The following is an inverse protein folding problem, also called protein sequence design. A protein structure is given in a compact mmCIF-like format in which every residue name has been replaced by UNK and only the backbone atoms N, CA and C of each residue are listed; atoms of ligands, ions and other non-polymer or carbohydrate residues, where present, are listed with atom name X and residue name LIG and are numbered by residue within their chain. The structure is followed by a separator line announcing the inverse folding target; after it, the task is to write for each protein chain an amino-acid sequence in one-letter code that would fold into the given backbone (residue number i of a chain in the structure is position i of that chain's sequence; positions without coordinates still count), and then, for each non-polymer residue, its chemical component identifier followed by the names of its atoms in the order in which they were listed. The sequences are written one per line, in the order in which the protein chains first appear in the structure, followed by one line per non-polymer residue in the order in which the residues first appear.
data_IF_260133620547
#
_entry.id   IF_260133620547
#
_cell.length_a   1.000
_cell.length_b   1.000
_cell.length_c   1.000
_cell.angle_alpha   90.00
_cell.angle_beta   90.00
_cell.angle_gamma   90.00
#
_symmetry.space_group_name_H-M   'P 1'
#
loop_
_entity.id
_entity.type
_entity.pdbx_description
1 polymer ?
#
# COMPACT_ATOMS: atom_id res chain seq x y z
N UNK A 1 17.77 -15.73 -4.74
CA UNK A 1 18.08 -13.88 -4.97
C UNK A 1 17.21 -12.91 -4.70
N UNK A 2 17.46 -12.31 -4.03
CA UNK A 2 15.81 -10.88 -3.64
C UNK A 2 16.41 -9.95 -5.09
N UNK A 3 15.11 -10.27 -5.65
CA UNK A 3 14.80 -8.93 -6.23
C UNK A 3 14.08 -7.68 -5.89
N UNK A 4 14.13 -6.58 -6.85
CA UNK A 4 13.57 -5.28 -5.93
C UNK A 4 12.17 -5.64 -6.61
N UNK A 5 11.38 -5.08 -5.33
CA UNK A 5 9.93 -5.28 -6.00
C UNK A 5 9.54 -4.69 -7.52
N UNK A 6 9.02 -5.20 -8.26
CA UNK A 6 9.08 -4.38 -9.75
C UNK A 6 7.21 -3.46 -9.15
N UNK A 7 6.29 -3.37 -8.02
CA UNK A 7 5.35 -2.73 -8.11
C UNK A 7 5.40 -1.58 -7.22
N UNK A 8 6.79 -2.19 -6.21
CA UNK A 8 6.94 -0.59 -5.85
C UNK A 8 8.65 0.22 -5.98
N UNK A 9 9.25 -0.77 -7.20
CA UNK A 9 10.77 -0.44 -7.24
C UNK A 9 11.55 -0.51 -6.75
N UNK A 10 11.36 -1.16 -5.00
CA UNK A 10 12.85 -0.88 -4.70
C UNK A 10 11.49 -0.16 -2.73
N UNK A 11 11.05 0.58 -3.33
CA UNK A 11 10.49 1.60 -2.30
C UNK A 11 9.67 0.76 -1.08
N UNK A 12 9.31 -0.23 -1.03
CA UNK A 12 8.21 -0.74 -0.15
C UNK A 12 6.45 -0.09 -0.17
N UNK A 13 6.31 0.78 -0.37
CA UNK A 13 5.26 1.28 -0.38
C UNK A 13 4.58 1.58 -2.19
N UNK A 14 2.99 2.18 -2.19
CA UNK A 14 2.88 2.95 -3.34
C UNK A 14 1.77 3.71 -2.96
N UNK A 15 1.62 4.75 -3.60
CA UNK A 15 0.65 5.67 -3.56
C UNK A 15 -1.05 5.11 -3.93
N UNK A 16 -1.85 4.65 -2.64
CA UNK A 16 -3.10 4.55 -3.09
C UNK A 16 -4.24 5.40 -3.09
N UNK A 17 -5.19 5.20 -3.21
CA UNK A 17 -6.75 6.35 -3.07
C UNK A 17 -6.74 5.78 -1.49
N UNK A 18 -7.45 6.81 -1.26
CA UNK A 18 -8.07 6.84 0.37
C UNK A 18 -8.96 6.47 0.69
N UNK A 19 -9.07 5.07 1.37
CA UNK A 19 -10.56 4.64 1.43
C UNK A 19 -11.29 5.14 2.21
N UNK A 20 -10.86 6.29 2.95
CA UNK A 20 -12.59 6.62 3.40
C UNK A 20 -12.91 7.61 2.43
N UNK A 21 -12.61 8.13 1.85
CA UNK A 21 -12.72 9.21 0.59
C UNK A 21 -12.90 8.68 -0.92
N UNK A 22 -12.79 7.27 -0.85
CA UNK A 22 -12.43 6.17 -2.01
C UNK A 22 -11.94 7.83 -2.89
N UNK A 23 -11.10 8.33 -3.06
CA UNK A 23 -9.72 8.95 -4.33
C UNK A 23 -10.42 10.44 -3.96
N UNK A 24 -11.64 10.61 -3.42
CA UNK A 24 -12.09 12.15 -3.76
C UNK A 24 -11.77 13.04 -3.07
N UNK A 25 -10.54 13.03 -2.27
CA UNK A 25 -10.51 13.99 -1.06
C UNK A 25 -11.69 14.56 -0.08
N UNK A 26 -12.56 14.27 -0.17
CA UNK A 26 -14.14 15.04 0.46
C UNK A 26 -14.34 13.52 1.26
N UNK A 27 -15.38 14.33 2.12
CA UNK A 27 -16.42 13.33 2.86
C UNK A 27 -17.35 13.28 2.33
N UNK A 28 -18.68 12.45 2.60
CA UNK A 28 -19.77 11.89 2.41
C UNK A 28 -20.63 13.67 2.47
N UNK A 29 -20.27 14.19 3.58
CA UNK A 29 -21.09 15.78 3.50
C UNK A 29 -20.17 16.72 2.60
N UNK A 30 -19.84 16.16 2.00
CA UNK A 30 -18.60 17.52 0.95
C UNK A 30 -16.82 18.23 1.67
N UNK A 31 -17.09 17.67 2.91
CA UNK A 31 -15.96 18.40 3.82
C UNK A 31 -14.83 17.84 3.37
N UNK A 32 -13.85 18.46 3.45
CA UNK A 32 -12.14 17.82 3.17
C UNK A 32 -11.64 16.68 3.98
N UNK A 33 -11.72 15.27 3.32
CA UNK A 33 -11.25 14.11 4.24
C UNK A 33 -9.84 13.99 5.21
N UNK A 34 -10.66 14.53 6.34
CA UNK A 34 -9.20 14.46 7.08
C UNK A 34 -8.54 13.43 7.75
N UNK A 35 -8.66 12.21 7.11
CA UNK A 35 -8.01 10.80 6.81
C UNK A 35 -6.33 11.17 5.88
N UNK A 36 -6.83 12.00 4.91
CA UNK A 36 -5.96 11.93 3.75
C UNK A 36 -5.49 14.04 3.70
N UNK A 37 -6.09 14.46 4.52
CA UNK A 37 -5.94 15.93 4.67
C UNK A 37 -6.24 17.09 2.85
N UNK A 38 -7.41 16.00 2.30
CA UNK A 38 -8.00 16.70 0.96
C UNK A 38 -7.07 15.45 0.17
N UNK A 39 -6.38 15.20 -0.21
CA UNK A 39 -5.36 14.93 -1.05
C UNK A 39 -6.09 13.85 -1.71
N UNK A 40 -6.78 12.86 -1.54
CA UNK A 40 -7.60 11.91 -2.09
C UNK A 40 -6.72 10.41 -1.96
N UNK A 41 -5.22 10.45 -1.45
CA UNK A 41 -4.47 9.21 -1.53
C UNK A 41 -3.84 9.20 -0.41
N UNK A 42 -2.95 8.24 -0.37
CA UNK A 42 -2.49 7.99 1.15
C UNK A 42 -1.28 6.64 0.79
N UNK A 43 -0.30 6.84 1.31
CA UNK A 43 1.06 5.70 1.15
C UNK A 43 0.49 4.71 2.09
N UNK A 44 0.55 3.58 0.84
CA UNK A 44 0.16 2.00 1.43
C UNK A 44 1.28 1.35 1.64
N UNK A 45 0.94 0.10 1.98
CA UNK A 45 2.31 -0.95 1.75
C UNK A 45 1.99 -1.65 0.90
N UNK A 46 3.34 -1.28 -0.21
CA UNK A 46 2.94 -2.89 -1.07
C UNK A 46 2.94 -4.00 -0.88
N UNK A 47 1.47 -4.42 -1.04
CA UNK A 47 1.27 -5.65 -1.10
C UNK A 47 1.73 -6.31 -1.53
N UNK A 48 2.65 -6.38 -2.80
CA UNK A 48 3.72 -7.46 -3.50
C UNK A 48 4.43 -7.75 -2.69
N UNK A 49 5.46 -7.26 -2.05
CA UNK A 49 6.16 -7.50 -0.81
C UNK A 49 6.48 -7.08 0.81
N UNK A 50 4.76 -7.18 0.95
CA UNK A 50 4.29 -6.30 2.32
C UNK A 50 5.52 -5.59 2.88
N UNK A 51 5.46 -4.60 2.00
CA UNK A 51 6.64 -3.48 2.66
C UNK A 51 7.95 -3.61 2.58
N UNK A 52 8.05 -4.89 2.12
CA UNK A 52 9.82 -4.94 2.11
C UNK A 52 10.50 -3.98 0.71
N UNK A 53 10.02 -3.93 0.01
CA UNK A 53 10.49 -3.62 -1.21
C UNK A 53 11.21 -4.22 -1.55
N UNK A 54 11.39 -5.67 -2.01
CA UNK A 54 12.31 -7.05 -2.52
C UNK A 54 11.13 -7.63 -2.60
N UNK A 55 11.11 -8.62 -3.48
CA UNK A 55 10.79 -9.83 -3.57
C UNK A 55 11.54 -11.10 -3.93
N UNK A 56 11.43 -12.17 -3.42
CA UNK A 56 12.35 -13.60 -4.27
C UNK A 56 11.40 -13.62 -5.73
N UNK A 57 12.53 -14.06 -6.69
CA UNK A 57 12.56 -14.37 -7.85
C UNK A 57 12.52 -15.61 -8.20
N UNK A 58 11.17 -16.24 -7.40
CA UNK A 58 10.67 -17.96 -7.37
C UNK A 58 9.76 -18.50 -6.58
N UNK A 59 8.93 -17.58 -6.01
CA UNK A 59 7.36 -17.97 -5.43
C UNK A 59 6.59 -17.12 -4.80
N UNK A 60 4.96 -17.70 -5.73
CA UNK A 60 3.85 -17.65 -5.56
C UNK A 60 3.80 -16.67 -4.42
N UNK A 61 2.75 -15.50 -4.08
CA UNK A 61 1.84 -15.19 -3.20
C UNK A 61 2.21 -15.47 -1.99
N UNK A 62 2.91 -14.97 -1.10
CA UNK A 62 2.88 -14.99 0.70
C UNK A 62 1.57 -14.50 0.82
N UNK A 63 0.64 -15.52 1.13
CA UNK A 63 -0.46 -14.75 1.83
C UNK A 63 0.24 -15.07 3.57
N UNK A 64 0.13 -14.38 4.45
CA UNK A 64 0.81 -14.48 5.70
C UNK A 64 0.17 -15.10 6.54
N UNK A 65 1.22 -16.08 6.92
CA UNK A 65 1.37 -17.17 7.88
C UNK A 65 2.32 -16.97 9.05
N UNK A 66 2.36 -16.90 10.25
CA UNK A 66 3.36 -17.22 10.74
C UNK A 66 3.73 -15.66 12.11
N UNK A 67 2.87 -15.50 12.42
CA UNK A 67 3.44 -14.92 13.97
C UNK A 67 2.97 -15.95 15.20
N UNK A 68 3.91 -16.90 15.01
CA UNK A 68 3.90 -17.94 16.40
C UNK A 68 4.52 -16.67 17.82
N UNK A 69 3.88 -16.76 18.36
CA UNK A 69 4.88 -16.77 19.85
C UNK A 69 3.22 -16.62 21.37
#
# INVERSE_FOLDING_TARGET
MKKQCPTCHGSGQVLGKCAMCNGTGKSSTGNTCQSCGGSGKFYKFCSTCGGSGEVESGGEHWSGDGMES
#
